data_IF_013449550170
#
_entry.id   IF_013449550170
#
_cell.length_a   1.000
_cell.length_b   1.000
_cell.length_c   1.000
_cell.angle_alpha   90.00
_cell.angle_beta   90.00
_cell.angle_gamma   90.00
#
_symmetry.space_group_name_H-M   'P 1'
#
loop_
_entity.id
_entity.type
_entity.pdbx_description
1 polymer ?
#
# COMPACT_ATOMS: atom_id res chain seq x y z
N UNK A 1 20.75 -10.05 -8.62
CA UNK A 1 19.13 -10.32 -8.65
C UNK A 1 18.90 -9.18 -7.11
N UNK A 2 18.26 -8.00 -7.61
CA UNK A 2 17.68 -7.59 -6.30
C UNK A 2 16.10 -7.54 -5.82
N UNK A 3 16.16 -7.98 -4.82
CA UNK A 3 14.68 -8.28 -4.17
C UNK A 3 14.14 -7.23 -3.30
N UNK A 4 13.08 -6.30 -3.46
CA UNK A 4 12.78 -4.90 -3.34
C UNK A 4 11.65 -5.57 -2.08
N UNK A 5 11.98 -5.56 -1.06
CA UNK A 5 11.00 -5.66 0.18
C UNK A 5 10.74 -4.20 0.70
N UNK A 6 9.09 -4.07 0.88
CA UNK A 6 8.61 -2.50 0.81
C UNK A 6 8.11 -2.64 2.79
N UNK A 7 8.87 -2.51 3.94
CA UNK A 7 8.42 -2.09 4.86
C UNK A 7 7.30 -0.95 4.95
N UNK A 8 6.22 -1.38 5.49
CA UNK A 8 5.15 -0.55 5.81
C UNK A 8 4.79 -0.61 7.36
N UNK A 9 5.85 0.51 8.44
CA UNK A 9 5.77 0.48 9.59
C UNK A 9 4.31 1.79 9.89
N UNK A 10 3.54 1.82 11.21
CA UNK A 10 2.51 2.35 12.13
C UNK A 10 3.08 3.01 12.88
N UNK A 11 2.87 4.53 13.27
CA UNK A 11 3.73 5.13 13.98
C UNK A 11 3.53 5.33 15.11
N UNK A 12 2.98 3.89 15.94
CA UNK A 12 2.31 3.29 17.08
C UNK A 12 2.91 2.09 18.18
N UNK A 13 4.62 2.04 17.44
CA UNK A 13 5.05 0.88 18.01
C UNK A 13 6.15 1.35 19.46
N UNK A 14 5.68 0.42 20.36
CA UNK A 14 6.28 1.19 21.83
C UNK A 14 8.14 0.85 21.52
N UNK A 15 8.99 0.96 22.41
CA UNK A 15 10.10 0.88 21.94
C UNK A 15 10.71 -0.85 22.10
N UNK A 16 10.15 -1.60 22.23
CA UNK A 16 10.30 -3.15 21.66
C UNK A 16 10.23 -3.47 20.52
N UNK A 17 9.29 -3.12 20.66
CA UNK A 17 8.70 -3.20 18.68
C UNK A 17 9.74 -2.60 17.61
N UNK A 18 10.71 -1.25 18.03
CA UNK A 18 11.30 -1.17 17.18
C UNK A 18 12.69 -1.52 16.72
N UNK A 19 13.43 -2.76 18.10
CA UNK A 19 14.64 -3.42 17.77
C UNK A 19 13.93 -4.24 17.29
N UNK A 20 13.04 -5.18 17.07
CA UNK A 20 12.22 -6.22 16.10
C UNK A 20 12.48 -5.20 14.84
N UNK A 21 11.86 -4.51 14.35
CA UNK A 21 11.44 -3.67 13.12
C UNK A 21 13.21 -3.53 12.75
N UNK A 22 13.83 -3.40 13.37
CA UNK A 22 15.38 -2.95 13.05
C UNK A 22 16.02 -4.48 12.74
N UNK A 23 15.52 -4.95 13.21
CA UNK A 23 16.60 -6.53 12.95
C UNK A 23 15.59 -7.29 11.97
N UNK A 24 14.23 -7.51 11.78
CA UNK A 24 14.18 -7.44 10.41
C UNK A 24 14.36 -7.25 9.42
N UNK A 25 14.53 -6.00 9.35
CA UNK A 25 15.13 -4.71 8.35
C UNK A 25 16.47 -5.42 8.30
N UNK A 26 17.02 -5.51 9.35
CA UNK A 26 18.86 -5.96 9.07
C UNK A 26 19.02 -7.26 8.47
N UNK A 27 17.72 -7.98 8.60
CA UNK A 27 18.03 -9.76 8.03
C UNK A 27 17.72 -9.29 6.61
N UNK A 28 16.60 -8.73 6.26
CA UNK A 28 16.49 -8.67 4.86
C UNK A 28 17.55 -8.25 3.81
N UNK A 29 17.99 -7.03 4.25
CA UNK A 29 18.82 -6.15 3.65
C UNK A 29 20.14 -7.74 3.37
N UNK A 30 20.53 -8.46 4.56
CA UNK A 30 21.58 -9.52 4.78
C UNK A 30 21.26 -10.64 3.39
N UNK A 31 19.89 -10.75 3.29
CA UNK A 31 19.36 -11.47 2.52
C UNK A 31 19.62 -11.27 0.89
N UNK A 32 19.64 -9.45 0.67
CA UNK A 32 19.86 -9.03 -0.48
C UNK A 32 18.86 -8.28 -1.24
N UNK A 33 17.89 -8.07 -0.04
CA UNK A 33 16.45 -6.97 -0.39
C UNK A 33 16.96 -5.42 -0.06
N UNK A 34 16.48 -4.67 -1.06
CA UNK A 34 16.31 -3.02 -0.77
C UNK A 34 14.91 -2.82 0.10
N UNK A 35 15.72 -2.04 0.38
CA UNK A 35 14.13 -1.59 1.90
C UNK A 35 13.75 -0.37 1.28
N UNK A 36 12.16 -0.27 1.37
CA UNK A 36 12.04 1.10 0.99
C UNK A 36 10.26 1.18 2.40
N UNK A 37 10.33 2.16 3.00
CA UNK A 37 9.67 2.28 3.81
C UNK A 37 8.75 3.01 3.64
N UNK A 38 7.28 2.91 4.27
CA UNK A 38 6.08 3.19 3.53
C UNK A 38 5.29 3.92 5.05
N UNK A 39 4.43 4.42 5.06
CA UNK A 39 3.40 4.68 5.66
C UNK A 39 1.54 4.41 5.39
N UNK A 40 0.71 3.69 6.54
CA UNK A 40 -0.66 3.41 6.17
C UNK A 40 -1.28 4.80 6.51
N UNK A 41 -2.37 5.11 5.55
CA UNK A 41 -2.90 6.05 5.90
C UNK A 41 -4.68 6.58 5.13
N UNK A 42 -4.94 7.37 5.73
CA UNK A 42 -6.59 6.88 5.56
C UNK A 42 -6.62 7.48 4.39
N UNK A 43 -7.48 6.89 3.34
CA UNK A 43 -8.27 6.66 2.09
C UNK A 43 -9.20 7.60 2.18
N UNK A 44 -9.07 9.10 1.97
CA UNK A 44 -11.01 9.55 1.81
C UNK A 44 -11.22 9.60 0.60
N UNK A 45 -11.99 8.78 0.20
CA UNK A 45 -12.17 8.37 -1.58
C UNK A 45 -13.24 9.29 -1.90
N UNK A 46 -14.19 9.81 -0.66
CA UNK A 46 -14.96 10.97 -1.46
C UNK A 46 -14.18 12.53 -1.47
N UNK A 47 -13.25 12.58 -1.06
CA UNK A 47 -11.82 13.66 -1.36
C UNK A 47 -11.47 13.91 -2.57
N UNK A 48 -11.35 12.63 -3.12
CA UNK A 48 -10.64 11.92 -4.23
C UNK A 48 -11.83 12.10 -5.62
N UNK A 49 -13.08 11.52 -5.10
CA UNK A 49 -13.98 11.91 -6.26
C UNK A 49 -13.79 13.48 -5.99
N UNK A 50 -14.10 14.26 -5.28
CA UNK A 50 -14.33 15.32 -5.57
C UNK A 50 -13.33 16.34 -6.20
N UNK A 51 -12.41 16.14 -5.77
CA UNK A 51 -11.12 16.16 -6.76
C UNK A 51 -10.91 16.21 -8.38
N UNK A 52 -12.09 15.40 -8.83
CA UNK A 52 -12.19 14.87 -9.59
C UNK A 52 -10.99 13.22 -10.73
N UNK A 53 -10.05 12.85 -9.36
CA UNK A 53 -9.35 12.06 -9.72
C UNK A 53 -9.96 10.62 -10.05
N UNK A 54 -11.30 10.30 -10.03
CA UNK A 54 -12.03 9.01 -9.67
C UNK A 54 -13.37 8.96 -10.04
N UNK A 55 -14.29 8.54 -10.70
CA UNK A 55 -15.38 8.79 -11.90
C UNK A 55 -16.55 8.71 -10.56
N UNK A 56 -16.35 7.89 -9.55
CA UNK A 56 -17.29 7.44 -8.63
C UNK A 56 -16.76 7.31 -7.03
N UNK A 57 -17.45 7.69 -6.41
CA UNK A 57 -17.34 7.04 -4.87
C UNK A 57 -18.94 6.37 -4.35
N UNK A 58 -18.87 6.12 -5.43
CA UNK A 58 -20.11 4.73 -5.18
C UNK A 58 -19.67 3.41 -4.47
N UNK A 59 -20.59 2.91 -3.53
CA UNK A 59 -19.36 1.66 -2.80
C UNK A 59 -18.90 1.89 -1.34
N UNK A 60 -18.47 3.29 -2.04
CA UNK A 60 -17.99 3.81 -0.29
C UNK A 60 -18.96 3.61 0.90
N UNK A 61 -18.66 3.14 1.88
CA UNK A 61 -19.29 3.02 3.04
C UNK A 61 -18.58 4.03 3.89
N UNK A 62 -19.35 5.51 4.61
CA UNK A 62 -18.98 6.40 5.07
C UNK A 62 -18.75 6.38 6.39
N UNK A 63 -19.24 4.95 6.78
CA UNK A 63 -18.60 5.00 8.44
C UNK A 63 -17.63 4.02 8.62
N UNK A 64 -16.97 3.29 7.16
CA UNK A 64 -15.81 2.54 7.45
C UNK A 64 -14.92 3.69 7.28
N UNK A 65 -13.56 3.56 8.41
CA UNK A 65 -12.32 4.25 7.61
C UNK A 65 -11.41 3.10 6.65
N UNK A 66 -11.49 3.53 5.43
CA UNK A 66 -10.59 2.78 4.49
C UNK A 66 -9.26 3.21 4.85
N UNK A 67 -7.88 2.63 4.86
CA UNK A 67 -6.96 2.89 4.88
C UNK A 67 -5.80 2.12 3.73
N UNK A 68 -4.98 2.63 3.68
CA UNK A 68 -4.17 2.16 2.60
C UNK A 68 -2.51 3.33 2.48
N UNK A 69 -1.70 1.75 1.89
CA UNK A 69 -0.28 2.02 2.32
C UNK A 69 0.03 3.22 0.91
N UNK A 70 1.30 3.93 1.73
CA UNK A 70 1.34 4.76 0.97
C UNK A 70 3.21 4.43 0.90
N UNK A 71 3.85 4.12 -0.26
CA UNK A 71 5.48 3.53 -0.32
C UNK A 71 5.72 4.20 -1.55
N UNK A 72 7.44 4.45 -1.76
CA UNK A 72 7.69 4.90 -2.83
C UNK A 72 7.38 3.91 -3.73
N UNK A 73 7.46 4.43 -5.40
CA UNK A 73 8.01 3.53 -6.07
C UNK A 73 9.32 2.52 -6.27
N UNK A 74 9.48 1.47 -6.59
CA UNK A 74 10.61 0.62 -6.86
C UNK A 74 11.59 1.11 -7.43
N UNK A 75 13.03 1.22 -6.97
CA UNK A 75 14.21 1.38 -7.72
C UNK A 75 13.72 1.33 -9.18
N UNK A 76 13.61 2.33 -9.60
CA UNK A 76 13.85 2.58 -11.72
C UNK A 76 12.35 3.09 -11.89
N UNK A 77 11.62 2.59 -11.15
CA UNK A 77 9.91 2.82 -11.72
C UNK A 77 9.94 4.38 -11.33
N UNK A 78 9.30 4.98 -12.05
CA UNK A 78 8.34 6.37 -12.20
C UNK A 78 7.16 6.27 -11.60
N UNK A 79 6.87 7.17 -10.83
CA UNK A 79 5.42 7.57 -10.36
C UNK A 79 4.58 7.99 -11.63
N UNK A 80 3.04 7.28 -11.42
CA UNK A 80 2.51 8.00 -12.60
C UNK A 80 1.62 9.17 -12.18
N UNK A 81 1.67 10.22 -13.06
CA UNK A 81 0.76 11.44 -13.06
C UNK A 81 -0.61 11.15 -11.95
N UNK A 82 -1.23 10.33 -12.04
CA UNK A 82 -2.53 10.28 -11.25
C UNK A 82 -2.32 9.97 -9.72
N UNK A 83 -1.49 8.33 -9.63
CA UNK A 83 -1.08 8.47 -8.01
C UNK A 83 -0.49 9.30 -7.46
N UNK A 84 0.38 10.50 -8.09
CA UNK A 84 1.12 11.20 -7.47
C UNK A 84 0.02 12.53 -7.29
N UNK A 85 -1.33 12.45 -8.03
CA UNK A 85 -1.94 13.58 -7.46
C UNK A 85 -2.96 13.02 -6.44
N UNK A 86 -3.44 12.06 -6.65
CA UNK A 86 -3.54 11.09 -5.28
C UNK A 86 -3.43 11.44 -4.07
N UNK A 87 -1.97 11.02 -3.74
CA UNK A 87 -1.62 11.16 -2.87
C UNK A 87 -1.64 12.74 -2.30
N UNK A 88 -1.08 13.34 -3.18
CA UNK A 88 -1.35 15.08 -2.80
C UNK A 88 -2.59 15.86 -2.34
N UNK A 89 -3.56 14.69 -3.07
CA UNK A 89 -4.98 15.13 -2.47
C UNK A 89 -5.46 15.26 -1.12
N UNK A 90 -4.44 13.27 -0.83
CA UNK A 90 -4.60 12.95 0.34
C UNK A 90 -3.54 13.71 1.32
N UNK A 91 -3.07 14.48 1.16
CA UNK A 91 -1.99 15.44 2.32
C UNK A 91 -0.81 14.34 2.12
N UNK A 92 -0.70 14.02 1.41
CA UNK A 92 0.91 12.67 1.33
C UNK A 92 1.79 13.30 0.80
N UNK A 93 3.25 12.62 0.12
CA UNK A 93 4.31 13.31 -0.44
C UNK A 93 3.56 12.63 -2.04
N UNK A 94 3.81 13.57 -3.27
CA UNK A 94 3.52 13.37 -4.55
C UNK A 94 4.70 12.21 -4.71
N UNK A 95 5.56 11.74 -4.03
CA UNK A 95 6.90 11.11 -4.22
C UNK A 95 6.49 9.39 -4.09
N UNK A 96 4.90 9.27 -3.69
CA UNK A 96 4.79 7.90 -2.81
C UNK A 96 3.42 7.60 -3.83
N UNK A 97 3.13 6.34 -3.85
CA UNK A 97 1.91 5.69 -4.61
C UNK A 97 1.01 5.33 -3.51
N UNK A 98 -0.41 5.57 -3.68
CA UNK A 98 -0.97 4.85 -2.74
C UNK A 98 -1.74 3.65 -2.98
N UNK A 99 -2.19 2.74 -2.81
CA UNK A 99 -3.10 1.87 -3.21
C UNK A 99 -2.69 0.65 -4.48
N UNK A 100 -2.45 1.35 -5.49
CA UNK A 100 -2.10 0.15 -6.86
C UNK A 100 -0.37 0.16 -6.97
N UNK A 101 -0.12 -0.75 -7.03
CA UNK A 101 1.03 -1.08 -6.80
C UNK A 101 1.27 -2.57 -8.42
N UNK A 102 2.05 -2.38 -9.28
CA UNK A 102 2.54 -3.44 -10.25
C UNK A 102 3.88 -3.91 -9.25
N UNK A 103 3.60 -4.76 -8.57
CA UNK A 103 4.77 -5.83 -7.89
C UNK A 103 5.15 -7.21 -9.11
N UNK A 104 6.51 -6.96 -9.63
CA UNK A 104 7.88 -7.90 -9.92
C UNK A 104 7.67 -9.29 -9.27
N UNK A 105 7.80 -9.58 -9.86
CA UNK A 105 8.40 -11.19 -8.87
C UNK A 105 9.74 -11.21 -7.64
N UNK A 106 10.33 -10.24 -8.37
CA UNK A 106 11.43 -9.67 -7.31
C UNK A 106 11.03 -9.27 -5.88
N UNK A 107 9.59 -8.81 -5.78
CA UNK A 107 8.91 -7.18 -4.74
C UNK A 107 8.08 -7.99 -4.04
N UNK A 108 7.79 -7.63 -2.73
CA UNK A 108 7.21 -7.70 -1.48
C UNK A 108 6.82 -6.71 -0.55
N UNK A 109 5.41 -6.99 -0.16
CA UNK A 109 4.79 -5.36 0.52
C UNK A 109 5.10 -6.07 1.64
N UNK A 110 5.73 -5.78 3.03
CA UNK A 110 5.33 -6.12 4.21
C UNK A 110 5.11 -5.23 5.15
N UNK A 111 3.77 -5.51 5.63
CA UNK A 111 2.62 -4.70 6.74
C UNK A 111 3.61 -5.27 7.76
N UNK A 112 3.90 -4.23 8.85
CA UNK A 112 3.86 -4.76 10.31
C UNK A 112 3.58 -3.59 11.06
N UNK A 113 2.29 -4.08 11.76
CA UNK A 113 1.15 -3.34 12.19
C UNK A 113 1.40 -3.69 13.83
N UNK A 114 0.52 -2.91 14.87
CA UNK A 114 -0.93 -3.43 15.80
C UNK A 114 -2.00 -3.96 15.50
N UNK A 115 -2.61 -4.94 15.83
CA UNK A 115 -4.18 -5.00 15.47
C UNK A 115 -4.77 -3.76 15.83
N UNK A 116 -6.00 -3.47 15.49
CA UNK A 116 -6.78 -2.37 15.83
C UNK A 116 -7.23 -2.40 17.57
N UNK A 117 -7.67 -1.51 17.99
CA UNK A 117 -8.31 -2.18 19.22
C UNK A 117 -9.68 -2.61 18.70
N UNK A 118 -10.23 -3.21 20.26
CA UNK A 118 -11.69 -3.86 19.98
C UNK A 118 -12.36 -2.73 19.60
N UNK A 119 -13.14 -4.05 18.23
CA UNK A 119 -13.61 -3.31 17.53
C UNK A 119 -14.68 -4.57 16.67
N UNK A 120 -16.65 -3.97 15.79
CA UNK A 120 -17.00 -5.11 15.31
C UNK A 120 -16.17 -5.83 14.24
N UNK A 121 -15.69 -4.82 13.44
CA UNK A 121 -15.23 -5.77 12.26
C UNK A 121 -13.50 -4.51 11.62
N UNK A 122 -12.61 -5.85 11.42
CA UNK A 122 -11.49 -5.38 10.75
C UNK A 122 -11.28 -6.38 9.79
N UNK A 123 -10.42 -5.94 8.06
CA UNK A 123 -9.81 -6.68 7.53
C UNK A 123 -8.38 -5.91 6.64
N UNK A 124 -8.08 -6.59 6.00
CA UNK A 124 -6.75 -6.49 5.44
C UNK A 124 -7.42 -6.99 3.97
N UNK A 125 -7.85 -6.35 3.04
CA UNK A 125 -7.49 -6.79 2.32
C UNK A 125 -7.05 -6.95 1.07
N UNK A 126 -6.51 -7.61 0.20
CA UNK A 126 -5.76 -7.73 -0.64
C UNK A 126 -6.27 -7.63 -2.26
N UNK A 127 -6.81 -6.84 -3.20
CA UNK A 127 -7.23 -6.91 -4.70
C UNK A 127 -6.54 -6.72 -5.58
N UNK A 128 -6.77 -7.99 -6.49
CA UNK A 128 -6.42 -7.93 -7.98
C UNK A 128 -7.46 -6.95 -8.66
N UNK A 129 -6.21 -5.89 -9.27
CA UNK A 129 -7.29 -5.08 -9.87
C UNK A 129 -6.95 -4.93 -11.29
N UNK A 130 -6.08 -5.33 -12.00
CA UNK A 130 -5.52 -5.66 -13.50
C UNK A 130 -4.52 -6.44 -13.53
N UNK A 131 -4.85 -7.44 -14.49
CA UNK A 131 -3.59 -8.00 -14.98
C UNK A 131 -2.99 -7.55 -16.49
N UNK A 132 -1.57 -7.66 -16.47
CA UNK A 132 -1.08 -7.55 -18.10
C UNK A 132 -0.72 -8.76 -18.47
N UNK A 133 -1.59 -8.82 -19.85
CA UNK A 133 -1.01 -10.38 -20.80
C UNK A 133 -0.31 -9.48 -22.01
N UNK A 134 0.97 -9.73 -22.09
CA UNK A 134 1.22 -9.30 -22.89
C UNK A 134 2.30 -7.34 -22.96
N UNK A 135 0.89 -6.92 -24.07
CA UNK A 135 1.41 -5.39 -24.34
C UNK A 135 -0.48 -5.07 -23.58
N UNK A 136 -1.27 -5.91 -23.23
CA UNK A 136 -2.73 -5.13 -22.43
C UNK A 136 -2.78 -5.58 -21.47
N UNK A 137 -3.31 -4.31 -20.99
CA UNK A 137 -3.84 -4.25 -19.43
C UNK A 137 -5.41 -4.56 -19.41
N UNK A 138 -6.09 -5.87 -18.69
CA UNK A 138 -7.47 -5.61 -18.26
C UNK A 138 -7.70 -5.52 -16.89
N UNK A 139 -8.62 -4.92 -16.36
CA UNK A 139 -9.25 -4.76 -15.92
C UNK A 139 -9.65 -6.17 -15.26
N UNK A 140 -9.55 -6.83 -13.62
CA UNK A 140 -10.29 -7.67 -13.01
C UNK A 140 -9.89 -7.77 -11.78
N UNK A 141 -11.07 -6.99 -11.50
CA UNK A 141 -11.57 -6.68 -9.97
C UNK A 141 -11.96 -8.00 -9.13
N UNK A 142 -10.95 -8.59 -8.22
CA UNK A 142 -11.03 -9.64 -7.47
C UNK A 142 -10.60 -9.17 -6.41
N UNK A 143 -11.11 -9.52 -5.27
CA UNK A 143 -10.19 -9.99 -3.92
C UNK A 143 -9.93 -11.31 -4.26
N UNK A 144 -8.43 -11.27 -3.50
CA UNK A 144 -7.69 -12.01 -3.42
C UNK A 144 -7.46 -12.63 -2.21
N UNK A 145 -9.19 -12.79 -1.47
CA UNK A 145 -9.09 -13.55 -0.59
C UNK A 145 -8.34 -14.78 0.06
N UNK A 146 -8.01 -15.00 1.17
CA UNK A 146 -6.90 -15.84 1.28
C UNK A 146 -8.02 -17.21 1.43
N UNK A 147 -8.13 -18.02 0.32
CA UNK A 147 -8.99 -19.40 0.44
C UNK A 147 -8.73 -20.17 1.20
N UNK A 148 -9.36 -20.15 2.90
CA UNK A 148 -8.86 -21.47 3.43
C UNK A 148 -8.74 -22.72 3.44
#
# INVERSE_FOLDING_TARGET
MVLLAMLISTVFAENAKADDIKSLKQALEKDGFIIQEGELGVFDLVKVYNEGLIPSAYGNNPTTRYMVYFVPPAPGEEIDKRSSAVSKVLGKSEDVNPTIKNLRPDEAIIFVGRTPPECRYFSYDVNLMFRTYGNETRWEWTSLGLRE
#
